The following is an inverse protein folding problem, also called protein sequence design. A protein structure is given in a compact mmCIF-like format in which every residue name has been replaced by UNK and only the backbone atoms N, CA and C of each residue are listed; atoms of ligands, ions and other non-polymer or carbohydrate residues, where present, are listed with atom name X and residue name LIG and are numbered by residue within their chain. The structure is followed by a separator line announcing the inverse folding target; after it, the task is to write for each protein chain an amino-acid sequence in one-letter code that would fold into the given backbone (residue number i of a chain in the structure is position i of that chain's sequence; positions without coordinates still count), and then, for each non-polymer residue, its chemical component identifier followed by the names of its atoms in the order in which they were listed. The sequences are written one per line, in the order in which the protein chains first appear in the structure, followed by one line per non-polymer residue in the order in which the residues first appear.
data_IF_430766204263
#
_entry.id   IF_430766204263
#
_cell.length_a   1.000
_cell.length_b   1.000
_cell.length_c   1.000
_cell.angle_alpha   90.00
_cell.angle_beta   90.00
_cell.angle_gamma   90.00
#
_symmetry.space_group_name_H-M   'P 1'
#
loop_
_entity.id
_entity.type
_entity.pdbx_description
1 polymer ?
#
# COMPACT_ATOMS: atom_id res chain seq x y z
N UNK A 1 0.82 -7.45 18.50
CA UNK A 1 0.15 -7.92 16.80
C UNK A 1 -0.83 -6.61 16.59
N UNK A 2 -2.24 -6.94 17.62
CA UNK A 2 -3.35 -6.10 17.20
C UNK A 2 -3.24 -4.22 17.37
N UNK A 3 -2.44 -3.90 17.82
CA UNK A 3 -2.36 -2.23 18.11
C UNK A 3 -1.89 -1.86 16.94
N UNK A 4 -0.26 -2.47 16.25
CA UNK A 4 0.20 -1.95 14.84
C UNK A 4 -0.89 -2.23 14.10
N UNK A 5 -1.41 -3.21 13.94
CA UNK A 5 -2.52 -3.69 12.72
C UNK A 5 -3.28 -2.37 12.94
N UNK A 6 -3.75 -2.48 14.02
CA UNK A 6 -4.98 -0.88 14.15
C UNK A 6 -4.61 0.17 13.10
N UNK A 7 -3.44 0.55 14.09
CA UNK A 7 -2.58 1.73 13.62
C UNK A 7 -2.83 1.82 12.16
N UNK A 8 -1.75 1.21 11.71
CA UNK A 8 -1.52 0.84 10.23
C UNK A 8 -3.08 0.95 9.50
N UNK A 9 -3.94 0.38 9.69
CA UNK A 9 -5.46 0.11 8.85
C UNK A 9 -6.15 1.58 9.59
N UNK A 10 -6.09 2.16 10.32
CA UNK A 10 -6.78 3.19 10.23
C UNK A 10 -5.66 4.34 9.53
N UNK A 11 -4.32 4.33 9.64
CA UNK A 11 -3.86 5.29 8.63
C UNK A 11 -4.05 5.11 7.29
N UNK A 12 -4.01 4.10 6.74
CA UNK A 12 -4.58 3.38 5.39
C UNK A 12 -5.86 4.21 4.76
N UNK A 13 -6.90 3.63 5.80
CA UNK A 13 -8.05 4.11 5.16
C UNK A 13 -8.13 5.71 5.33
N UNK A 14 -7.54 6.41 6.26
CA UNK A 14 -7.66 8.64 6.46
C UNK A 14 -6.85 8.43 4.81
N UNK A 15 -5.46 7.86 4.72
CA UNK A 15 -4.92 7.71 3.70
C UNK A 15 -5.86 8.12 2.25
N UNK A 16 -6.25 6.65 2.19
CA UNK A 16 -7.14 6.15 0.94
C UNK A 16 -8.18 7.49 0.56
N UNK A 17 -9.27 7.60 1.65
CA UNK A 17 -10.51 8.34 1.90
C UNK A 17 -9.91 9.50 1.35
N UNK A 18 -8.95 10.40 1.76
CA UNK A 18 -8.56 11.40 1.47
C UNK A 18 -8.20 11.78 0.04
N UNK A 19 -6.86 10.69 -0.55
CA UNK A 19 -7.07 10.48 -2.06
C UNK A 19 -8.21 10.16 -2.58
N UNK A 20 -8.88 9.29 -2.31
CA UNK A 20 -9.99 8.94 -3.44
C UNK A 20 -11.23 10.27 -3.50
N UNK A 21 -10.82 10.99 -2.75
CA UNK A 21 -11.45 12.17 -2.36
C UNK A 21 -11.31 13.53 -3.18
N UNK A 22 -9.74 13.29 -3.16
CA UNK A 22 -9.15 14.23 -4.31
C UNK A 22 -9.40 13.34 -5.83
N UNK A 23 -9.14 12.47 -5.86
CA UNK A 23 -9.23 11.97 -7.63
C UNK A 23 -10.75 12.33 -7.68
N UNK A 24 -11.65 12.15 -6.95
CA UNK A 24 -13.02 12.45 -7.28
C UNK A 24 -13.04 13.73 -7.64
N UNK A 25 -12.40 14.76 -7.26
CA UNK A 25 -12.78 16.19 -7.41
C UNK A 25 -12.09 16.57 -8.65
N UNK A 26 -10.59 16.15 -8.75
CA UNK A 26 -9.79 16.76 -9.51
C UNK A 26 -9.05 15.66 -10.77
N UNK A 27 -9.51 14.38 -10.34
CA UNK A 27 -9.57 13.14 -11.20
C UNK A 27 -10.41 12.92 -12.35
N UNK A 28 -9.94 12.18 -13.51
CA UNK A 28 -10.99 11.39 -14.68
C UNK A 28 -11.25 10.32 -13.88
N UNK A 29 -12.77 9.76 -14.61
CA UNK A 29 -13.29 8.69 -13.53
C UNK A 29 -12.42 7.76 -13.29
N UNK A 30 -11.90 7.06 -13.96
CA UNK A 30 -10.88 6.10 -13.81
C UNK A 30 -9.98 6.03 -12.77
N UNK A 31 -9.10 7.10 -12.65
CA UNK A 31 -7.77 7.66 -11.50
C UNK A 31 -8.66 6.87 -10.49
N UNK A 32 -9.72 7.16 -9.57
CA UNK A 32 -9.84 6.95 -8.69
C UNK A 32 -10.31 5.08 -8.24
N UNK A 33 -10.38 4.10 -9.22
CA UNK A 33 -10.16 2.90 -8.95
C UNK A 33 -8.76 2.66 -8.94
N UNK A 34 -8.05 2.90 -10.38
CA UNK A 34 -6.88 2.51 -10.38
C UNK A 34 -5.94 2.67 -9.12
N UNK A 35 -6.08 3.95 -8.29
CA UNK A 35 -5.75 4.37 -6.79
C UNK A 35 -6.17 2.89 -6.05
N UNK A 36 -7.26 3.61 -5.82
CA UNK A 36 -8.30 2.13 -4.92
C UNK A 36 -7.41 0.71 -5.10
N UNK A 37 -7.19 0.47 -6.32
CA UNK A 37 -6.99 -0.69 -6.05
C UNK A 37 -5.50 -1.32 -6.01
N UNK A 38 -4.39 -0.11 -6.28
CA UNK A 38 -3.11 -0.26 -5.52
C UNK A 38 -3.76 0.17 -4.21
N UNK A 39 -4.18 0.62 -3.31
CA UNK A 39 -4.84 1.16 -2.03
C UNK A 39 -4.70 -0.64 -1.08
N UNK A 40 -5.29 -0.89 -1.96
CA UNK A 40 -5.82 -1.97 -1.16
C UNK A 40 -4.95 -3.14 -1.92
N UNK A 41 -4.06 -3.61 -2.44
CA UNK A 41 -2.54 -3.67 -2.69
C UNK A 41 -1.82 -3.41 -1.65
N UNK A 42 -1.44 -2.56 -1.92
CA UNK A 42 -0.49 -2.41 -0.31
C UNK A 42 -0.86 -2.07 0.83
N UNK A 43 -2.22 -2.15 1.34
CA UNK A 43 -2.63 -2.26 2.79
C UNK A 43 -2.79 -3.99 3.13
N UNK A 44 -3.12 -4.81 1.68
CA UNK A 44 -2.60 -6.17 2.21
C UNK A 44 -1.43 -6.73 2.42
N UNK A 45 0.00 -6.10 1.52
CA UNK A 45 0.95 -6.58 1.60
C UNK A 45 1.77 -5.90 3.37
N UNK A 46 1.11 -4.63 3.40
CA UNK A 46 1.56 -4.27 5.11
C UNK A 46 1.05 -4.86 6.08
N UNK A 47 -0.06 -5.40 5.87
CA UNK A 47 -0.82 -6.38 6.59
C UNK A 47 0.10 -7.74 6.74
N UNK A 48 0.76 -8.37 5.52
CA UNK A 48 1.63 -9.57 5.73
C UNK A 48 2.50 -9.78 6.17
N UNK A 49 3.22 -8.22 5.86
CA UNK A 49 4.66 -7.90 7.13
C UNK A 49 4.60 -7.45 8.46
N UNK A 50 3.56 -7.33 8.90
CA UNK A 50 3.20 -6.66 10.16
C UNK A 50 2.93 -8.73 10.78
N UNK A 51 2.46 -8.68 9.92
CA UNK A 51 2.07 -10.30 10.35
C UNK A 51 3.52 -11.70 10.45
N UNK A 52 4.14 -10.57 9.85
CA UNK A 52 6.12 -11.47 9.96
C UNK A 52 5.89 -12.56 8.60
N UNK A 53 5.36 -12.55 7.60
CA UNK A 53 5.78 -12.17 6.27
C UNK A 53 6.85 -11.34 6.03
N UNK A 54 8.17 -12.54 5.79
CA UNK A 54 9.77 -11.72 4.98
C UNK A 54 9.54 -12.06 3.69
N UNK A 55 9.63 -11.27 2.64
CA UNK A 55 10.56 -11.33 1.45
C UNK A 55 11.31 -12.05 1.60
N UNK A 56 11.64 -13.23 0.62
CA UNK A 56 12.38 -14.01 0.55
C UNK A 56 14.25 -13.40 0.22
N UNK A 57 15.29 -13.14 0.79
CA UNK A 57 16.27 -12.38 1.26
C UNK A 57 16.88 -13.00 -0.55
N UNK A 58 16.82 -11.42 -1.70
CA UNK A 58 17.14 -11.51 -2.82
C UNK A 58 18.66 -12.73 -2.59
N UNK A 59 18.21 -13.34 -3.65
CA UNK A 59 19.47 -14.14 -3.71
C UNK A 59 20.78 -13.73 -4.92
N UNK A 60 20.03 -12.81 -6.06
CA UNK A 60 20.80 -11.89 -6.73
C UNK A 60 20.45 -10.96 -6.54
N UNK A 61 20.81 -9.45 -6.83
CA UNK A 61 20.33 -8.18 -6.67
C UNK A 61 19.52 -8.05 -8.13
N UNK A 62 18.35 -7.01 -7.43
CA UNK A 62 17.55 -6.52 -8.77
C UNK A 62 18.49 -6.00 -9.61
N UNK A 63 19.39 -5.25 -9.48
CA UNK A 63 19.81 -4.21 -10.08
C UNK A 63 21.27 -4.37 -10.04
N UNK A 64 21.76 -5.49 -10.53
CA UNK A 64 23.22 -5.69 -10.37
C UNK A 64 24.51 -4.73 -10.78
N UNK A 65 23.65 -3.42 -11.54
CA UNK A 65 24.70 -2.75 -12.23
C UNK A 65 24.39 -1.49 -11.77
N UNK A 66 24.04 -1.05 -10.13
CA UNK A 66 23.89 0.02 -9.49
C UNK A 66 24.78 0.08 -8.50
N UNK A 67 26.09 0.19 -8.62
CA UNK A 67 27.60 0.14 -7.57
C UNK A 67 27.40 2.14 -7.32
#
# INVERSE_FOLDING_TARGET
MWLPLALFTLGAVVVAVHQFQYWRKYGQGAEKWVFLGCMITAWAIGILFIAGMKFPTPIRPLFPAWK
#
